data_IF_174156304435
#
_entry.id   IF_174156304435
#
_cell.length_a   1.000
_cell.length_b   1.000
_cell.length_c   1.000
_cell.angle_alpha   90.00
_cell.angle_beta   90.00
_cell.angle_gamma   90.00
#
_symmetry.space_group_name_H-M   'P 1'
#
loop_
_entity.id
_entity.type
_entity.pdbx_description
1 polymer ?
#
# COMPACT_ATOMS: atom_id res chain seq x y z
N UNK A 1 -15.83 23.64 9.85
CA UNK A 1 -14.36 22.03 10.82
C UNK A 1 -13.59 21.16 10.10
N UNK A 2 -14.12 20.58 9.56
CA UNK A 2 -13.51 19.25 8.50
C UNK A 2 -13.08 19.98 7.57
N UNK A 3 -13.06 20.96 7.31
CA UNK A 3 -12.36 21.97 6.01
C UNK A 3 -10.66 22.34 6.56
N UNK A 4 -10.56 22.73 8.02
CA UNK A 4 -9.16 22.91 8.14
C UNK A 4 -8.60 21.60 8.45
N UNK A 5 -9.14 20.71 9.11
CA UNK A 5 -8.42 19.28 9.04
C UNK A 5 -8.07 18.73 8.04
N UNK A 6 -8.90 18.83 7.16
CA UNK A 6 -8.37 18.52 5.65
C UNK A 6 -7.69 18.78 5.47
N UNK A 7 -7.39 20.33 5.39
CA UNK A 7 -5.91 21.31 4.86
C UNK A 7 -4.54 21.05 5.45
N UNK A 8 -4.85 20.31 6.76
CA UNK A 8 -3.78 20.32 7.40
C UNK A 8 -2.70 19.00 7.30
N UNK A 9 -3.72 17.81 6.30
CA UNK A 9 -3.04 16.42 6.15
C UNK A 9 -3.52 16.40 4.34
N UNK A 10 -3.21 17.91 3.92
CA UNK A 10 -3.57 17.74 2.56
C UNK A 10 -2.33 17.05 1.63
N UNK A 11 -2.86 15.91 0.66
CA UNK A 11 -1.23 15.70 0.05
C UNK A 11 -1.79 16.50 -1.22
N UNK A 12 -0.70 16.77 -2.32
CA UNK A 12 -0.87 17.17 -3.62
C UNK A 12 -0.86 15.69 -4.45
N UNK A 13 -1.99 15.89 -4.71
CA UNK A 13 -1.85 14.74 -5.64
C UNK A 13 -2.54 14.91 -7.38
N UNK A 14 -1.48 14.21 -8.04
CA UNK A 14 -1.21 14.36 -9.10
C UNK A 14 -2.05 13.55 -9.97
N UNK A 15 -3.06 13.61 -10.76
CA UNK A 15 -3.83 13.15 -11.20
C UNK A 15 -3.38 12.09 -12.50
N UNK A 16 -3.56 10.58 -13.07
CA UNK A 16 -3.23 10.13 -14.21
C UNK A 16 -3.79 10.47 -15.17
N UNK A 17 -4.26 11.52 -15.91
CA UNK A 17 -5.33 12.05 -16.83
C UNK A 17 -4.56 11.61 -18.10
N UNK A 18 -3.37 11.00 -18.27
CA UNK A 18 -3.40 10.00 -19.87
C UNK A 18 -2.69 8.89 -19.88
N UNK A 19 -3.07 8.08 -18.83
CA UNK A 19 -2.80 6.79 -18.49
C UNK A 19 -1.32 6.37 -18.51
N UNK A 20 -0.37 6.84 -18.88
CA UNK A 20 1.22 6.77 -19.31
C UNK A 20 2.38 6.48 -18.50
N UNK A 21 1.46 6.64 -17.20
CA UNK A 21 2.63 6.72 -15.80
C UNK A 21 3.08 7.98 -15.49
N UNK A 22 2.48 9.15 -16.71
CA UNK A 22 3.30 10.46 -16.14
C UNK A 22 3.32 11.02 -14.67
N UNK A 23 2.09 10.99 -14.41
CA UNK A 23 1.76 11.38 -13.05
C UNK A 23 2.42 10.64 -11.92
N UNK A 24 2.69 9.53 -11.64
CA UNK A 24 3.44 8.28 -11.24
C UNK A 24 4.63 9.03 -11.00
N UNK A 25 5.52 8.85 -12.09
CA UNK A 25 6.80 9.63 -12.31
C UNK A 25 7.31 10.87 -11.74
N UNK A 26 6.55 11.71 -11.86
CA UNK A 26 5.84 13.47 -11.16
C UNK A 26 6.05 13.63 -10.29
N UNK A 27 5.10 12.40 -9.30
CA UNK A 27 4.94 12.30 -8.11
C UNK A 27 6.42 11.98 -7.02
N UNK A 28 6.82 10.94 -7.94
CA UNK A 28 8.34 9.89 -7.76
C UNK A 28 9.46 11.17 -7.37
N UNK A 29 9.68 12.30 -8.84
CA UNK A 29 10.78 12.76 -8.89
C UNK A 29 10.61 14.17 -7.87
N UNK A 30 9.59 14.36 -6.86
CA UNK A 30 8.93 15.35 -5.97
C UNK A 30 8.95 14.36 -4.44
N UNK A 31 9.45 13.27 -4.53
CA UNK A 31 9.50 12.27 -3.40
C UNK A 31 10.52 13.07 -1.89
N UNK A 32 9.95 13.34 -1.28
CA UNK A 32 11.52 13.72 -0.28
C UNK A 32 11.59 12.51 0.61
N UNK A 33 12.86 12.89 1.11
CA UNK A 33 13.66 11.53 2.12
C UNK A 33 12.70 10.80 3.17
N UNK A 34 11.78 11.46 3.81
CA UNK A 34 10.82 11.58 4.90
C UNK A 34 9.40 10.86 4.60
N UNK A 35 9.47 11.10 3.46
CA UNK A 35 8.16 11.09 2.39
C UNK A 35 7.92 9.34 2.09
N UNK A 36 6.46 9.06 2.18
CA UNK A 36 6.21 7.63 1.45
C UNK A 36 4.78 7.91 0.46
N UNK A 37 5.40 7.08 -0.89
CA UNK A 37 4.41 7.72 -1.99
C UNK A 37 3.56 6.92 -1.69
N UNK A 38 2.08 7.36 -2.40
CA UNK A 38 1.11 6.53 -2.05
C UNK A 38 0.31 6.91 -3.06
N UNK A 39 -0.73 6.15 -3.32
CA UNK A 39 -1.82 6.56 -4.81
C UNK A 39 -3.28 6.35 -4.22
N UNK A 40 -4.11 7.21 -4.83
CA UNK A 40 -5.42 6.82 -4.36
C UNK A 40 -6.17 6.98 -5.54
N UNK A 41 -7.72 6.54 -6.17
CA UNK A 41 -8.63 6.79 -7.11
C UNK A 41 -9.42 7.90 -7.23
N UNK A 42 -10.36 8.51 -8.19
CA UNK A 42 -10.45 9.55 -8.31
C UNK A 42 -12.12 8.96 -8.17
N UNK A 43 -13.30 9.43 -8.18
CA UNK A 43 -14.65 8.96 -8.25
C UNK A 43 -14.64 8.50 -9.62
N UNK A 44 -14.11 8.37 -10.37
CA UNK A 44 -14.46 8.35 -11.96
C UNK A 44 -12.74 7.16 -12.15
N UNK A 45 -12.22 6.17 -11.26
CA UNK A 45 -11.63 5.18 -11.36
C UNK A 45 -10.33 5.44 -12.00
N UNK A 46 -10.01 6.82 -11.97
CA UNK A 46 -8.42 7.20 -12.62
C UNK A 46 -7.57 7.58 -11.03
N UNK A 47 -6.23 6.92 -11.29
CA UNK A 47 -4.92 7.01 -10.53
C UNK A 47 -4.87 8.23 -9.83
N UNK A 48 -4.64 8.76 -8.91
CA UNK A 48 -3.70 10.42 -8.57
C UNK A 48 -2.54 9.85 -7.70
N UNK A 49 -1.41 10.36 -7.96
CA UNK A 49 -0.25 10.29 -6.90
C UNK A 49 -0.06 10.91 -6.01
N UNK A 50 0.72 10.73 -5.29
CA UNK A 50 1.28 12.17 -4.50
C UNK A 50 2.22 11.17 -3.12
N UNK A 51 2.53 12.31 -2.04
CA UNK A 51 3.28 11.78 -1.49
C UNK A 51 3.23 12.60 -0.16
N UNK A 52 3.84 12.07 1.08
CA UNK A 52 3.51 12.08 2.36
C UNK A 52 4.18 11.86 3.70
N UNK A 53 4.06 12.25 4.75
CA UNK A 53 4.68 11.89 6.00
C UNK A 53 4.23 10.30 6.65
N UNK A 54 4.66 9.83 7.47
CA UNK A 54 4.22 8.75 8.28
C UNK A 54 3.38 9.25 9.32
N UNK A 55 3.58 10.17 9.62
CA UNK A 55 2.61 10.89 10.41
C UNK A 55 1.03 11.68 9.88
N UNK A 56 1.39 11.65 8.71
CA UNK A 56 0.26 12.55 7.87
C UNK A 56 -0.89 11.13 7.13
N UNK A 57 -0.36 10.12 7.58
CA UNK A 57 -0.41 8.76 5.94
C UNK A 57 -0.86 8.64 7.22
N UNK A 58 -1.09 8.07 8.80
CA UNK A 58 -1.85 7.39 9.86
C UNK A 58 -3.05 8.35 9.54
N UNK A 59 -3.16 9.85 9.92
CA UNK A 59 -3.82 10.57 9.93
C UNK A 59 -5.20 10.48 9.01
N UNK A 60 -4.37 10.69 7.82
CA UNK A 60 -5.16 9.95 6.43
C UNK A 60 -6.22 8.78 6.66
N UNK A 61 -5.77 7.69 6.82
CA UNK A 61 -6.56 6.58 7.00
C UNK A 61 -7.11 6.23 7.83
N UNK A 62 -7.19 7.30 9.13
CA UNK A 62 -8.50 6.87 10.34
C UNK A 62 -9.20 7.79 9.51
N UNK A 63 -9.78 8.82 7.95
CA UNK A 63 -10.50 9.63 7.66
C UNK A 63 -10.85 8.88 6.09
N UNK A 64 -10.07 8.37 5.81
CA UNK A 64 -10.16 8.19 3.85
C UNK A 64 -9.71 6.96 4.08
N UNK A 65 -10.74 6.22 3.05
CA UNK A 65 -10.42 4.61 2.48
C UNK A 65 -10.03 4.86 0.94
N UNK A 66 -9.47 3.93 1.16
CA UNK A 66 -8.84 4.10 -0.30
C UNK A 66 -7.38 4.62 -0.76
N UNK A 67 -6.85 5.10 -0.15
CA UNK A 67 -5.19 5.33 0.15
C UNK A 67 -4.56 4.02 0.13
N UNK A 68 -3.68 4.19 -0.58
CA UNK A 68 -2.59 3.21 -1.13
C UNK A 68 -1.25 3.14 -1.04
N UNK A 69 -0.50 2.58 -0.33
CA UNK A 69 1.11 2.96 -0.08
C UNK A 69 1.64 2.53 -1.46
N UNK A 70 2.89 2.93 -1.59
CA UNK A 70 3.24 2.22 -3.32
C UNK A 70 4.88 1.80 -2.97
N UNK A 71 5.16 1.10 -2.60
CA UNK A 71 6.41 0.42 -2.91
C UNK A 71 7.23 0.98 -4.03
N UNK A 72 8.11 1.71 -3.44
CA UNK A 72 9.04 2.96 -4.77
C UNK A 72 10.31 2.29 -4.65
N UNK A 73 11.04 2.56 -3.34
CA UNK A 73 12.50 2.17 -3.37
C UNK A 73 12.89 1.40 -2.04
N UNK A 74 14.16 0.61 -2.24
CA UNK A 74 14.96 0.11 -1.06
C UNK A 74 15.36 1.18 -0.14
N UNK A 75 15.13 0.38 1.27
CA UNK A 75 14.83 -0.64 1.62
C UNK A 75 13.17 -0.56 2.05
N UNK A 76 12.80 -1.58 1.84
CA UNK A 76 11.49 -2.00 2.16
C UNK A 76 10.95 -3.23 3.24
N UNK A 77 10.00 -3.59 3.75
CA UNK A 77 9.60 -4.43 4.62
C UNK A 77 9.05 -5.83 3.50
N UNK A 78 9.74 -7.26 3.52
CA UNK A 78 9.17 -7.96 2.39
C UNK A 78 7.71 -8.34 2.62
N UNK A 79 6.85 -8.47 1.49
CA UNK A 79 5.56 -8.14 1.47
C UNK A 79 4.94 -9.07 0.13
N UNK A 80 3.77 -9.90 0.56
CA UNK A 80 3.12 -10.57 -0.62
C UNK A 80 1.61 -9.74 -0.79
N UNK A 81 1.29 -10.07 -2.05
CA UNK A 81 0.27 -9.90 -2.57
C UNK A 81 -0.66 -10.88 -2.56
N UNK A 82 -1.73 -11.42 -2.20
CA UNK A 82 -2.50 -13.18 -2.34
C UNK A 82 -3.64 -13.03 -2.97
N UNK A 83 -3.94 -13.28 -4.37
CA UNK A 83 -5.05 -12.84 -4.99
C UNK A 83 -5.57 -14.70 -5.12
N UNK A 84 -7.07 -15.11 -4.92
CA UNK A 84 -7.15 -16.43 -4.79
C UNK A 84 -8.60 -15.98 -5.81
N UNK A 85 -9.41 -16.10 -6.82
CA UNK A 85 -10.64 -16.32 -7.81
C UNK A 85 -11.72 -17.60 -7.39
N UNK A 86 -11.89 -17.48 -6.02
CA UNK A 86 -12.85 -17.96 -5.15
C UNK A 86 -12.86 -18.01 -3.83
N UNK A 87 -13.85 -18.12 -3.42
CA UNK A 87 -14.02 -18.02 -1.54
C UNK A 87 -13.06 -19.56 -1.47
N UNK A 88 -11.96 -19.08 -0.35
CA UNK A 88 -10.81 -20.00 0.13
C UNK A 88 -10.87 -20.03 1.77
N UNK A 89 -11.35 -20.43 2.51
CA UNK A 89 -11.23 -20.40 4.34
C UNK A 89 -10.25 -20.27 4.67
N UNK A 90 -9.38 -21.42 3.96
CA UNK A 90 -8.38 -22.17 4.44
C UNK A 90 -6.74 -21.43 3.88
N UNK A 91 -7.40 -20.66 2.67
CA UNK A 91 -5.83 -20.06 1.83
C UNK A 91 -4.50 -19.75 2.40
N UNK A 92 -5.22 -18.89 3.19
CA UNK A 92 -4.30 -18.28 4.36
C UNK A 92 -3.23 -18.84 5.38
N UNK A 93 -4.07 -19.83 5.86
CA UNK A 93 -3.23 -20.96 6.57
C UNK A 93 -1.77 -21.63 5.76
N UNK A 94 -2.61 -21.99 4.83
CA UNK A 94 -1.77 -22.81 3.58
C UNK A 94 -0.33 -21.31 3.55
N UNK A 95 -1.13 -20.52 2.95
CA UNK A 95 -0.01 -19.65 2.79
C UNK A 95 1.06 -19.12 3.89
N UNK A 96 0.47 -19.06 4.79
CA UNK A 96 1.71 -18.58 6.18
C UNK A 96 1.92 -19.82 6.70
N UNK A 97 1.64 -21.08 6.28
CA UNK A 97 2.63 -21.87 6.40
C UNK A 97 4.06 -22.23 5.55
N UNK A 98 3.73 -21.66 4.21
CA UNK A 98 5.03 -21.47 2.94
C UNK A 98 5.69 -20.58 3.49
N UNK A 99 5.21 -19.56 3.90
CA UNK A 99 6.12 -18.04 4.34
C UNK A 99 6.82 -18.93 5.37
N UNK A 100 6.19 -19.67 6.21
CA UNK A 100 7.46 -19.67 7.95
C UNK A 100 8.47 -20.44 7.37
N UNK A 101 8.19 -21.57 6.47
CA UNK A 101 8.95 -22.40 5.70
C UNK A 101 10.36 -21.85 5.76
N UNK A 102 10.55 -20.34 4.71
CA UNK A 102 11.04 -19.63 4.08
C UNK A 102 11.98 -18.75 5.20
N UNK A 103 11.08 -18.46 6.18
CA UNK A 103 11.26 -16.90 7.38
C UNK A 103 10.91 -17.79 8.13
N UNK A 104 11.35 -18.46 9.16
CA UNK A 104 10.81 -19.62 10.41
C UNK A 104 10.67 -18.45 11.50
N UNK A 105 10.72 -17.23 12.01
CA UNK A 105 10.65 -16.38 12.36
C UNK A 105 9.67 -14.80 11.94
N UNK A 106 9.55 -15.34 11.14
CA UNK A 106 8.56 -14.29 10.37
C UNK A 106 7.28 -13.52 11.55
N UNK A 107 7.80 -12.09 11.51
CA UNK A 107 6.51 -11.95 12.17
C UNK A 107 5.75 -11.27 10.98
N UNK A 108 4.26 -11.84 11.02
CA UNK A 108 3.47 -11.39 9.99
C UNK A 108 1.99 -10.11 10.52
N UNK A 109 2.27 -9.14 9.29
CA UNK A 109 1.03 -8.11 9.85
C UNK A 109 -0.06 -8.56 8.44
N UNK A 110 -1.26 -9.22 8.66
CA UNK A 110 -2.40 -9.56 7.60
C UNK A 110 -3.47 -8.95 8.17
N UNK A 111 -3.69 -8.38 6.37
CA UNK A 111 -4.81 -7.72 6.18
C UNK A 111 -5.74 -8.35 4.87
N UNK A 112 -7.15 -8.35 4.78
CA UNK A 112 -7.39 -8.53 3.60
C UNK A 112 -8.88 -9.00 3.74
N UNK A 113 -9.25 -9.68 3.19
CA UNK A 113 -11.25 -10.06 2.96
C UNK A 113 -11.40 -11.44 2.17
N UNK A 114 -12.14 -12.36 2.85
CA UNK A 114 -12.57 -13.33 2.11
C UNK A 114 -14.57 -13.16 1.75
N UNK A 115 -14.74 -13.18 0.07
CA UNK A 115 -16.28 -12.57 -0.40
C UNK A 115 -16.15 -14.16 -0.73
N UNK A 116 -17.31 -14.36 -1.30
CA UNK A 116 -18.09 -15.35 -1.95
C UNK A 116 -17.57 -15.90 -3.59
N UNK A 117 -17.01 -14.64 -4.01
CA UNK A 117 -16.35 -14.74 -5.12
C UNK A 117 -14.22 -14.73 -5.27
N UNK A 118 -13.55 -14.55 -4.22
CA UNK A 118 -12.59 -14.14 -3.98
C UNK A 118 -11.90 -13.91 -2.20
N UNK A 119 -10.70 -14.46 -2.71
CA UNK A 119 -9.84 -14.55 -0.98
C UNK A 119 -8.82 -13.60 -1.68
N UNK A 120 -8.58 -12.54 -0.40
CA UNK A 120 -7.42 -11.23 -1.06
C UNK A 120 -6.71 -11.26 0.71
N UNK A 121 -5.78 -11.11 0.27
CA UNK A 121 -4.62 -10.96 1.26
C UNK A 121 -3.65 -10.01 0.90
N UNK A 122 -3.00 -8.98 1.94
CA UNK A 122 -1.81 -8.55 2.06
C UNK A 122 -0.95 -9.29 2.86
N UNK A 123 0.14 -9.33 3.33
CA UNK A 123 1.22 -10.55 4.32
C UNK A 123 1.98 -8.88 4.20
N UNK A 124 2.47 -8.63 4.79
CA UNK A 124 3.60 -7.91 5.54
C UNK A 124 4.94 -8.56 6.91
N UNK A 125 6.05 -9.02 6.28
CA UNK A 125 6.70 -9.08 7.10
C UNK A 125 7.30 -8.28 7.79
N UNK A 126 6.79 -8.02 9.25
CA UNK A 126 7.55 -6.84 10.04
C UNK A 126 8.85 -6.74 10.21
N UNK A 127 9.52 -7.74 10.60
CA UNK A 127 11.09 -8.13 10.83
C UNK A 127 12.27 -8.21 9.40
N UNK A 128 11.61 -8.36 8.70
CA UNK A 128 12.39 -8.96 7.22
C UNK A 128 12.57 -7.32 6.43
N UNK A 129 13.51 -7.14 6.28
CA UNK A 129 13.60 -6.10 4.93
C UNK A 129 14.17 -6.49 3.83
N UNK A 130 14.07 -5.79 2.49
CA UNK A 130 14.53 -6.12 1.36
C UNK A 130 15.97 -5.17 1.08
N UNK A 131 17.16 -5.20 0.89
CA UNK A 131 17.89 -4.20 0.33
C UNK A 131 18.13 -4.25 -1.09
N UNK A 132 18.30 -3.40 -1.70
CA UNK A 132 18.36 -2.99 -3.01
C UNK A 132 20.04 -3.21 -2.98
N UNK A 133 19.89 -4.87 -3.65
CA UNK A 133 21.47 -5.29 -3.76
C UNK A 133 21.96 -5.32 -5.29
N UNK A 134 23.15 -4.22 -5.85
CA UNK A 134 23.09 -4.40 -7.20
C UNK A 134 24.62 -5.10 -7.24
#
# INVERSE_FOLDING_TARGET
MQFKIIKAWKVDFIKNITGDGGAMNEAFNKLKPDEIPIHSFTNKHNRMWGNTSPKNLLKMIEKNKGLYEVIHSFPHKVYFDIDKHEKDENHLIKVKGIIQTYFPDADMAVSGSITEEKTSYHIALQNYVIHNED
#
